data_IF_152916391467
#
_entry.id   IF_152916391467
#
_cell.length_a   1.000
_cell.length_b   1.000
_cell.length_c   1.000
_cell.angle_alpha   90.00
_cell.angle_beta   90.00
_cell.angle_gamma   90.00
#
_symmetry.space_group_name_H-M   'P 1'
#
loop_
_entity.id
_entity.type
_entity.pdbx_description
1 polymer ?
#
# COMPACT_ATOMS: atom_id res chain seq x y z
N UNK A 1 -11.92 -3.52 -3.30
CA UNK A 1 -10.38 -3.33 -3.08
C UNK A 1 -10.44 -1.84 -2.17
N UNK A 2 -11.29 -1.07 -2.84
CA UNK A 2 -11.26 -0.02 -1.41
C UNK A 2 -11.55 -0.77 0.37
N UNK A 3 -12.38 -1.32 0.43
CA UNK A 3 -12.50 -2.16 1.68
C UNK A 3 -11.46 -3.25 2.29
N UNK A 4 -10.76 -3.17 1.59
CA UNK A 4 -8.90 -3.61 2.00
C UNK A 4 -8.17 -3.18 2.22
N UNK A 5 -8.60 -1.52 1.49
CA UNK A 5 -7.08 -0.38 1.67
C UNK A 5 -7.88 0.31 2.81
N UNK A 6 -9.35 0.20 3.19
CA UNK A 6 -9.84 0.68 4.21
C UNK A 6 -10.00 -0.36 5.95
N UNK A 7 -10.13 -1.58 5.97
CA UNK A 7 -9.48 -2.59 6.71
C UNK A 7 -8.41 -2.67 7.07
N UNK A 8 -7.24 -1.95 6.49
CA UNK A 8 -5.98 -2.06 6.80
C UNK A 8 -5.42 -0.85 7.25
N UNK A 9 -5.79 0.53 7.12
CA UNK A 9 -5.28 1.77 7.65
C UNK A 9 -6.13 2.60 8.51
N UNK A 10 -7.26 1.68 8.78
CA UNK A 10 -8.89 2.16 9.58
C UNK A 10 -9.11 4.04 9.10
N UNK A 11 -9.68 3.70 7.89
CA UNK A 11 -9.95 4.92 7.31
C UNK A 11 -10.72 4.66 5.75
N UNK A 12 -12.16 4.45 6.04
CA UNK A 12 -13.20 4.17 5.12
C UNK A 12 -13.27 5.33 3.81
N UNK A 13 -13.43 6.76 4.59
CA UNK A 13 -13.71 7.44 3.61
C UNK A 13 -12.56 7.85 2.36
N UNK A 14 -11.33 7.71 2.94
CA UNK A 14 -10.02 7.77 1.59
C UNK A 14 -9.91 6.14 1.01
N UNK A 15 -10.31 5.31 1.29
CA UNK A 15 -10.25 4.55 0.59
C UNK A 15 -11.66 4.57 -0.35
N UNK A 16 -12.81 4.40 -0.09
CA UNK A 16 -13.82 5.08 -0.86
C UNK A 16 -13.33 6.20 -1.82
N UNK A 17 -12.63 7.29 -1.66
CA UNK A 17 -12.46 8.06 -2.13
C UNK A 17 -11.18 7.96 -3.50
N UNK A 18 -10.42 6.88 -2.99
CA UNK A 18 -9.10 6.44 -3.53
C UNK A 18 -10.19 5.66 -4.97
N UNK A 19 -10.83 4.68 -4.50
CA UNK A 19 -11.44 4.37 -5.62
C UNK A 19 -11.86 4.71 -6.63
N UNK A 20 -13.21 6.23 -5.97
CA UNK A 20 -13.86 6.58 -6.86
C UNK A 20 -12.77 7.24 -7.71
N UNK A 21 -11.39 8.54 -7.56
CA UNK A 21 -10.50 8.75 -8.51
C UNK A 21 -9.52 8.63 -9.17
N UNK A 22 -8.99 7.36 -8.29
CA UNK A 22 -8.19 6.72 -9.06
C UNK A 22 -8.69 5.64 -9.95
N UNK A 23 -9.05 4.87 -10.09
CA UNK A 23 -9.97 4.15 -10.75
C UNK A 23 -11.09 4.07 -11.58
N UNK A 24 -12.21 4.35 -11.13
CA UNK A 24 -13.49 4.59 -11.52
C UNK A 24 -13.52 5.57 -12.80
N UNK A 25 -13.15 6.80 -12.02
CA UNK A 25 -12.63 7.98 -12.84
C UNK A 25 -14.12 8.76 -13.29
N UNK A 26 -15.79 8.35 -12.47
CA UNK A 26 -17.17 8.24 -13.04
C UNK A 26 -17.65 8.53 -11.63
N UNK A 27 -18.08 9.77 -11.25
CA UNK A 27 -18.86 9.86 -10.01
C UNK A 27 -19.86 10.03 -9.72
N UNK A 28 -20.75 8.44 -9.97
CA UNK A 28 -22.38 7.98 -9.71
C UNK A 28 -22.23 7.88 -8.47
N UNK A 29 -23.47 8.89 -7.67
CA UNK A 29 -23.64 8.32 -6.38
C UNK A 29 -23.86 7.05 -5.69
N UNK A 30 -24.41 6.53 -6.93
CA UNK A 30 -25.02 5.02 -6.54
C UNK A 30 -23.64 3.84 -6.15
N UNK A 31 -22.55 4.65 -7.18
CA UNK A 31 -21.40 3.50 -6.39
C UNK A 31 -20.52 4.44 -5.22
N UNK A 32 -20.95 5.34 -5.41
CA UNK A 32 -20.00 5.81 -3.88
C UNK A 32 -20.57 5.46 -2.88
N UNK A 33 -22.16 5.70 -2.88
CA UNK A 33 -22.54 4.79 -1.36
C UNK A 33 -22.45 3.49 -1.31
N UNK A 34 -22.49 2.50 -2.56
CA UNK A 34 -22.27 1.05 -2.30
C UNK A 34 -20.77 0.89 -1.99
N UNK A 35 -19.74 1.51 -2.33
CA UNK A 35 -18.26 1.54 -2.09
C UNK A 35 -18.46 1.73 -0.35
N UNK A 36 -18.98 3.29 -0.26
CA UNK A 36 -18.64 3.29 1.52
C UNK A 36 -19.43 2.65 2.17
N UNK A 37 -20.43 2.11 2.14
CA UNK A 37 -20.45 0.66 2.73
C UNK A 37 -19.99 -0.31 3.30
N UNK A 38 -19.44 -0.73 1.92
CA UNK A 38 -18.43 -1.96 2.13
C UNK A 38 -17.04 -1.47 2.63
N UNK A 39 -16.47 -0.22 2.41
CA UNK A 39 -15.45 0.29 3.17
C UNK A 39 -15.51 0.27 4.77
N UNK A 40 -17.25 0.82 5.03
CA UNK A 40 -17.47 1.02 6.50
C UNK A 40 -17.32 0.09 7.09
N UNK A 41 -18.30 -1.49 6.48
CA UNK A 41 -18.41 -2.36 6.97
C UNK A 41 -16.99 -3.44 7.42
N UNK A 42 -15.94 -3.05 6.47
CA UNK A 42 -14.74 -3.78 6.88
C UNK A 42 -14.36 -2.97 7.85
N UNK A 43 -14.06 -2.24 7.39
CA UNK A 43 -13.43 -1.40 8.78
C UNK A 43 -13.85 -1.77 10.12
N UNK A 44 -15.19 -1.77 10.23
CA UNK A 44 -16.18 -2.42 11.44
C UNK A 44 -15.38 -3.79 11.81
N UNK A 45 -15.33 -4.57 10.98
CA UNK A 45 -14.67 -6.36 11.37
C UNK A 45 -13.56 -5.91 11.86
N UNK A 46 -12.64 -4.74 10.95
CA UNK A 46 -11.11 -4.47 11.45
C UNK A 46 -11.33 -4.41 13.14
N UNK A 47 -11.96 -3.34 13.61
CA UNK A 47 -11.89 -2.66 14.93
C UNK A 47 -12.90 -3.65 15.88
N UNK A 48 -13.13 -4.53 15.44
CA UNK A 48 -13.80 -5.58 16.24
C UNK A 48 -12.62 -7.07 16.63
N UNK A 49 -12.14 -7.12 15.93
CA UNK A 49 -11.12 -8.01 15.26
C UNK A 49 -9.67 -7.84 16.02
N UNK A 50 -9.00 -6.39 15.86
CA UNK A 50 -7.60 -6.40 16.17
C UNK A 50 -7.83 -4.77 17.47
N UNK A 51 -8.96 -4.49 17.24
CA UNK A 51 -9.26 -3.05 18.64
C UNK A 51 -8.83 -1.88 17.75
N UNK A 52 -9.61 -0.94 18.42
CA UNK A 52 -9.79 0.94 17.75
C UNK A 52 -7.73 1.38 17.81
N UNK A 53 -6.97 0.93 16.73
CA UNK A 53 -5.93 1.50 16.49
C UNK A 53 -5.85 2.43 15.39
N UNK A 54 -5.83 3.31 15.07
CA UNK A 54 -5.33 4.15 14.16
C UNK A 54 -4.39 4.22 13.70
N UNK A 55 -4.08 3.94 12.69
CA UNK A 55 -2.48 3.69 11.89
C UNK A 55 -1.84 4.57 12.56
N UNK A 56 -1.95 5.95 11.96
CA UNK A 56 -0.78 7.36 11.30
C UNK A 56 -1.48 8.44 12.42
N UNK A 57 -1.08 8.93 13.45
CA UNK A 57 -0.76 10.14 14.38
C UNK A 57 0.25 11.04 14.34
N UNK A 58 -0.48 11.74 13.19
CA UNK A 58 0.35 13.25 12.40
C UNK A 58 0.47 14.23 13.42
N UNK A 59 1.20 14.35 14.52
CA UNK A 59 1.30 16.03 14.86
C UNK A 59 1.63 16.93 13.92
N UNK A 60 0.69 18.06 13.93
CA UNK A 60 0.66 18.93 12.71
C UNK A 60 1.58 20.07 13.41
N UNK A 61 2.98 19.82 12.82
CA UNK A 61 4.15 20.78 13.29
C UNK A 61 4.26 21.50 11.68
N UNK A 62 4.67 22.92 11.66
CA UNK A 62 5.03 23.95 10.73
C UNK A 62 5.91 23.60 9.77
N UNK A 63 6.41 22.44 9.55
CA UNK A 63 7.55 21.82 8.38
C UNK A 63 6.96 21.00 7.78
N UNK A 64 5.76 21.07 7.68
CA UNK A 64 4.78 19.85 6.58
C UNK A 64 4.93 20.53 5.38
N UNK A 65 5.53 21.48 4.55
CA UNK A 65 5.41 21.71 3.08
C UNK A 65 6.71 20.64 2.68
N UNK A 66 8.01 21.24 3.79
CA UNK A 66 9.56 20.72 3.32
C UNK A 66 9.38 19.19 3.37
N UNK A 67 8.93 18.41 4.43
CA UNK A 67 8.45 16.80 4.16
C UNK A 67 7.99 16.70 3.05
N UNK A 68 6.97 17.00 2.19
CA UNK A 68 5.97 16.93 1.33
C UNK A 68 6.67 17.05 -0.04
N UNK A 69 7.68 17.63 0.39
CA UNK A 69 8.52 17.83 -1.15
C UNK A 69 9.70 16.58 -1.13
N UNK A 70 10.15 16.39 -0.09
CA UNK A 70 11.22 15.30 0.29
C UNK A 70 10.45 13.93 -0.33
N UNK A 71 9.69 13.58 0.59
CA UNK A 71 8.46 12.45 0.26
C UNK A 71 7.80 12.37 -1.05
N UNK A 72 7.37 13.48 -2.24
CA UNK A 72 6.80 13.27 -3.50
C UNK A 72 8.38 12.84 -4.20
N UNK A 73 10.07 13.47 -4.19
CA UNK A 73 10.85 12.72 -5.34
C UNK A 73 11.08 11.37 -4.34
N UNK A 74 10.82 10.95 -3.51
CA UNK A 74 11.47 9.53 -3.04
C UNK A 74 10.02 9.10 -3.43
N UNK A 75 8.98 9.23 -3.83
CA UNK A 75 8.15 8.29 -4.69
C UNK A 75 8.27 8.15 -5.77
N UNK A 76 8.48 9.19 -6.52
CA UNK A 76 9.31 9.09 -7.88
C UNK A 76 10.41 8.38 -8.16
N UNK A 77 11.11 8.45 -7.26
CA UNK A 77 12.53 7.37 -7.27
C UNK A 77 12.01 5.99 -7.10
N UNK A 78 11.17 5.63 -6.29
CA UNK A 78 10.68 4.41 -6.25
C UNK A 78 10.01 4.07 -6.97
N UNK A 79 9.22 4.72 -7.92
CA UNK A 79 8.45 4.13 -8.66
C UNK A 79 9.10 3.65 -10.15
N UNK A 80 10.34 4.66 -10.25
CA UNK A 80 11.11 4.61 -10.99
C UNK A 80 12.00 3.64 -10.81
N UNK A 81 12.51 2.79 -10.04
CA UNK A 81 13.18 1.83 -9.50
C UNK A 81 11.94 0.18 -10.03
N UNK A 82 10.66 0.64 -9.17
CA UNK A 82 9.73 -0.58 -9.44
C UNK A 82 9.85 -1.02 -10.98
N UNK A 83 9.41 0.35 -11.92
CA UNK A 83 9.45 0.23 -13.04
C UNK A 83 10.44 -0.69 -13.78
N UNK A 84 11.59 -0.01 -13.51
CA UNK A 84 13.19 -0.88 -14.21
C UNK A 84 13.54 -1.96 -13.61
N UNK A 85 12.52 -2.72 -12.69
CA UNK A 85 13.03 -4.30 -12.09
C UNK A 85 12.18 -5.10 -12.98
N UNK A 86 11.47 -4.54 -13.47
CA UNK A 86 10.29 -5.39 -14.90
C UNK A 86 11.13 -6.24 -15.79
N UNK A 87 12.08 -5.16 -16.17
CA UNK A 87 12.70 -5.47 -17.90
C UNK A 87 13.86 -6.59 -17.21
N UNK A 88 14.25 -6.58 -15.98
CA UNK A 88 15.66 -6.23 -15.65
C UNK A 88 15.26 -8.25 -14.94
N UNK A 89 14.09 -8.29 -14.64
CA UNK A 89 13.33 -10.03 -14.16
C UNK A 89 13.06 -10.65 -15.20
N UNK A 90 12.81 -9.64 -16.72
CA UNK A 90 12.75 -10.55 -17.77
C UNK A 90 13.90 -11.19 -18.84
N UNK A 91 14.59 -10.17 -18.46
CA UNK A 91 16.02 -10.60 -18.87
C UNK A 91 16.51 -11.97 -18.15
N UNK A 92 16.04 -12.44 -17.28
CA UNK A 92 16.72 -13.84 -16.59
C UNK A 92 15.79 -14.80 -17.21
N UNK A 93 16.16 -14.86 -18.66
CA UNK A 93 15.24 -16.24 -19.14
C UNK A 93 15.23 -17.36 -18.97
N UNK A 94 16.52 -17.69 -17.72
CA UNK A 94 16.99 -19.27 -17.48
C UNK A 94 16.08 -19.92 -16.60
N UNK A 95 15.02 -18.99 -15.78
CA UNK A 95 14.12 -19.65 -14.48
C UNK A 95 13.05 -19.65 -15.21
N UNK A 96 11.96 -20.33 -15.25
CA UNK A 96 10.61 -20.77 -15.90
C UNK A 96 10.17 -19.53 -14.70
N UNK A 97 8.84 -19.16 -15.36
CA UNK A 97 7.89 -18.20 -14.69
C UNK A 97 7.66 -18.78 -13.18
N UNK A 98 7.46 -19.94 -12.74
CA UNK A 98 6.87 -19.90 -11.71
C UNK A 98 7.50 -20.33 -10.63
N UNK A 99 8.93 -20.29 -10.91
CA UNK A 99 9.73 -20.13 -9.47
C UNK A 99 9.95 -19.00 -9.54
N UNK A 100 10.05 -17.74 -10.26
CA UNK A 100 10.44 -16.28 -9.79
C UNK A 100 9.74 -15.99 -8.36
N UNK A 101 8.80 -16.36 -8.01
CA UNK A 101 8.45 -16.21 -6.74
C UNK A 101 8.88 -16.69 -5.59
N UNK A 102 9.57 -18.01 -6.08
CA UNK A 102 10.33 -18.28 -4.81
C UNK A 102 11.48 -17.83 -4.48
N UNK A 103 12.38 -17.21 -4.96
CA UNK A 103 13.98 -16.21 -4.94
C UNK A 103 12.74 -15.59 -3.40
N UNK A 104 12.19 -14.38 -3.83
CA UNK A 104 11.74 -13.84 -2.85
C UNK A 104 11.44 -14.59 -1.42
N UNK A 105 10.56 -15.28 -1.66
CA UNK A 105 10.33 -16.23 -0.88
C UNK A 105 11.40 -16.56 0.05
N UNK A 106 12.28 -17.31 -0.71
CA UNK A 106 13.64 -17.95 0.74
C UNK A 106 14.62 -16.26 0.92
N UNK A 107 14.71 -15.47 -0.03
CA UNK A 107 15.59 -14.33 0.43
C UNK A 107 14.93 -13.58 1.50
N UNK A 108 13.93 -13.51 1.60
CA UNK A 108 13.24 -12.61 3.06
C UNK A 108 13.82 -13.13 4.21
N UNK A 109 13.79 -14.69 4.69
CA UNK A 109 13.65 -15.24 5.88
C UNK A 109 15.85 -14.89 6.04
N UNK A 110 16.53 -14.88 4.82
CA UNK A 110 18.08 -14.90 4.59
C UNK A 110 18.12 -13.37 5.28
N UNK A 111 17.46 -12.70 4.68
CA UNK A 111 17.79 -11.00 4.65
C UNK A 111 17.49 -10.67 6.56
N UNK A 112 16.37 -11.27 7.02
CA UNK A 112 16.32 -11.23 8.20
C UNK A 112 17.28 -11.25 9.24
N UNK A 113 17.36 -13.12 8.91
CA UNK A 113 18.59 -12.96 9.89
C UNK A 113 20.23 -12.25 9.89
N UNK A 114 20.18 -11.55 8.49
CA UNK A 114 21.67 -10.41 8.49
C UNK A 114 21.28 -9.38 9.22
N UNK A 115 20.38 -9.05 9.73
CA UNK A 115 20.35 -7.57 9.83
C UNK A 115 20.07 -7.75 11.13
N UNK A 116 19.81 -9.19 12.10
CA UNK A 116 19.79 -9.80 13.25
C UNK A 116 21.34 -9.69 13.97
N UNK A 117 21.99 -9.87 12.99
CA UNK A 117 23.69 -10.12 13.45
C UNK A 117 24.74 -8.53 13.34
N UNK A 118 23.69 -7.86 12.48
CA UNK A 118 24.53 -6.30 12.77
C UNK A 118 24.19 -5.30 13.37
N UNK A 119 23.92 -5.92 14.90
CA UNK A 119 23.73 -4.91 15.57
C UNK A 119 24.65 -5.69 17.08
#
# INVERSE_FOLDING_TARGET
>A
MAAGLAAAFSAPIAGALFLVEEITFDFKPQKVVAVLAATFSADFVTILAFGNKPFLYLPVNDYLPLIGIFLGIMAYIYQYVLLSLKPWFSKIKKIPAAYHSIIPLILIPDLKLKCNTKC
#
